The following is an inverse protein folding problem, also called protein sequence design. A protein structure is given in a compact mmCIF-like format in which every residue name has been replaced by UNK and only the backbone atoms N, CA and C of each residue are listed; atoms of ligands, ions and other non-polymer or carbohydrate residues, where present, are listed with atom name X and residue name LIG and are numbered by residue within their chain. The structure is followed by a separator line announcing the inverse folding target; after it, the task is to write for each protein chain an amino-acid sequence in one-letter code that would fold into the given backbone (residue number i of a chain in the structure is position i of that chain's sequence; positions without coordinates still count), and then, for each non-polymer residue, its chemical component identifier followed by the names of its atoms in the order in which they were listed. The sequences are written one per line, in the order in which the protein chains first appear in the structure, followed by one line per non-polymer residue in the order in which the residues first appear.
data_IF_634246783642
#
_entry.id   IF_634246783642
#
_cell.length_a   1.000
_cell.length_b   1.000
_cell.length_c   1.000
_cell.angle_alpha   90.00
_cell.angle_beta   90.00
_cell.angle_gamma   90.00
#
_symmetry.space_group_name_H-M   'P 1'
#
loop_
_entity.id
_entity.type
_entity.pdbx_description
1 polymer ?
#
# COMPACT_ATOMS: atom_id res chain seq x y z
N UNK A 1 16.81 -20.04 26.27
CA UNK A 1 15.91 -20.97 26.15
C UNK A 1 14.57 -20.55 24.56
N UNK A 2 14.77 -21.89 23.56
CA UNK A 2 13.47 -22.09 22.29
C UNK A 2 12.37 -22.17 23.28
N UNK A 3 11.38 -21.37 22.61
CA UNK A 3 9.96 -21.53 23.03
C UNK A 3 9.67 -22.44 22.18
N UNK A 4 8.81 -23.27 22.77
CA UNK A 4 8.11 -24.71 22.15
C UNK A 4 7.34 -24.44 20.82
N UNK A 5 7.22 -25.01 19.48
CA UNK A 5 6.55 -24.60 18.80
C UNK A 5 5.34 -24.96 18.80
N UNK A 6 3.91 -23.92 18.47
CA UNK A 6 2.76 -24.19 19.00
C UNK A 6 2.41 -25.01 17.84
N UNK A 7 1.72 -26.33 18.22
CA UNK A 7 0.99 -27.15 16.54
C UNK A 7 0.22 -26.16 15.94
N UNK A 8 0.35 -26.35 14.49
CA UNK A 8 -0.62 -25.94 13.42
C UNK A 8 -1.49 -26.47 13.42
N UNK A 9 -2.65 -25.42 13.69
CA UNK A 9 -4.06 -25.68 13.70
C UNK A 9 -4.94 -24.81 13.00
N UNK A 10 -4.41 -24.43 12.15
CA UNK A 10 -5.51 -23.46 11.33
C UNK A 10 -4.86 -23.39 9.59
N UNK A 11 -5.43 -23.71 8.58
CA UNK A 11 -4.85 -23.32 7.30
C UNK A 11 -5.61 -22.63 6.41
N UNK A 12 -5.13 -21.47 5.37
CA UNK A 12 -5.15 -21.01 4.63
C UNK A 12 -4.97 -21.12 3.20
N UNK A 13 -5.89 -20.88 2.64
CA UNK A 13 -5.42 -21.03 1.06
C UNK A 13 -6.16 -19.62 0.37
N UNK A 14 -4.55 -19.25 0.04
CA UNK A 14 -4.44 -17.87 -0.81
C UNK A 14 -4.51 -18.30 -2.36
N UNK A 15 -5.06 -17.45 -2.97
CA UNK A 15 -4.79 -17.21 -4.60
C UNK A 15 -4.56 -16.31 -4.76
N UNK A 16 -3.95 -16.09 -5.78
CA UNK A 16 -3.50 -14.85 -6.76
C UNK A 16 -4.98 -14.80 -7.93
N UNK A 17 -4.82 -13.29 -7.94
CA UNK A 17 -5.71 -13.00 -9.22
C UNK A 17 -4.94 -13.32 -10.46
N UNK A 18 -6.36 -13.69 -11.58
CA UNK A 18 -5.90 -14.22 -12.81
C UNK A 18 -5.07 -13.29 -13.93
N UNK A 19 -4.73 -12.23 -13.40
CA UNK A 19 -3.30 -11.88 -14.21
C UNK A 19 -2.26 -12.41 -14.97
N UNK A 20 -2.29 -11.29 -16.17
CA UNK A 20 -1.28 -12.16 -17.49
C UNK A 20 0.31 -12.05 -17.07
N UNK A 21 1.09 -12.98 -16.50
CA UNK A 21 2.15 -12.87 -15.71
C UNK A 21 2.55 -14.14 -15.43
N UNK A 22 3.86 -13.96 -15.38
CA UNK A 22 4.57 -15.53 -14.60
C UNK A 22 3.81 -16.46 -13.17
N UNK A 23 3.22 -16.97 -12.91
CA UNK A 23 2.76 -17.56 -12.06
C UNK A 23 3.55 -18.13 -10.94
N UNK A 24 4.44 -19.09 -11.26
CA UNK A 24 5.74 -19.26 -11.00
C UNK A 24 6.62 -18.29 -9.87
N UNK A 25 7.39 -17.25 -10.49
CA UNK A 25 7.49 -16.21 -10.15
C UNK A 25 7.20 -15.05 -9.30
N UNK A 26 5.53 -14.62 -9.73
CA UNK A 26 4.88 -13.98 -8.91
C UNK A 26 4.30 -14.88 -7.24
N UNK A 27 4.50 -16.25 -7.77
CA UNK A 27 4.28 -16.76 -6.45
C UNK A 27 5.40 -17.02 -5.95
N UNK A 28 6.32 -16.87 -6.19
CA UNK A 28 7.97 -16.99 -5.48
C UNK A 28 7.73 -15.31 -4.42
N UNK A 29 7.75 -14.56 -5.25
CA UNK A 29 7.79 -13.12 -4.64
C UNK A 29 6.60 -12.97 -3.53
N UNK A 30 5.28 -13.37 -4.37
CA UNK A 30 4.51 -13.24 -2.82
C UNK A 30 4.89 -14.06 -1.72
N UNK A 31 5.50 -15.08 -1.83
CA UNK A 31 5.93 -15.92 -0.32
C UNK A 31 6.73 -15.21 0.31
N UNK A 32 7.67 -14.57 -0.40
CA UNK A 32 8.62 -13.35 0.39
C UNK A 32 7.89 -12.78 1.59
N UNK A 33 6.81 -11.65 0.44
CA UNK A 33 6.16 -10.56 0.93
C UNK A 33 5.24 -11.64 2.42
N UNK A 34 4.74 -12.40 2.29
CA UNK A 34 4.40 -13.43 3.43
C UNK A 34 4.48 -13.69 4.24
N UNK A 35 5.88 -13.82 3.81
CA UNK A 35 6.98 -14.60 5.25
C UNK A 35 7.13 -13.14 6.28
N UNK A 36 7.50 -11.81 5.78
CA UNK A 36 7.97 -10.79 6.11
C UNK A 36 6.52 -10.44 6.84
N UNK A 37 5.52 -10.28 6.34
CA UNK A 37 4.25 -9.89 6.94
C UNK A 37 4.06 -11.18 8.54
N UNK A 38 4.20 -12.01 8.04
CA UNK A 38 3.76 -12.93 9.10
C UNK A 38 4.73 -12.99 10.20
N UNK A 39 6.29 -12.58 10.04
CA UNK A 39 6.98 -12.06 10.85
C UNK A 39 6.79 -10.85 11.69
N UNK A 40 6.12 -10.11 10.94
CA UNK A 40 5.86 -8.64 11.36
C UNK A 40 4.55 -8.58 12.63
N UNK A 41 3.60 -9.48 12.08
CA UNK A 41 2.64 -10.41 12.57
C UNK A 41 3.18 -11.05 14.43
N UNK A 42 4.25 -11.70 14.30
CA UNK A 42 4.45 -11.87 15.40
C UNK A 42 3.87 -13.70 15.58
N UNK A 43 3.81 -14.13 14.06
CA UNK A 43 3.91 -15.13 13.90
C UNK A 43 5.00 -15.98 13.19
N UNK A 44 5.99 -16.98 13.82
CA UNK A 44 7.37 -17.20 13.54
C UNK A 44 7.27 -18.73 13.13
N UNK A 45 6.03 -19.25 13.81
CA UNK A 45 5.72 -20.35 13.28
C UNK A 45 4.90 -20.91 12.38
N UNK A 46 5.01 -21.25 10.87
CA UNK A 46 4.22 -21.45 9.97
C UNK A 46 4.71 -22.25 8.86
N UNK A 47 4.08 -23.15 8.19
CA UNK A 47 4.41 -23.45 6.75
C UNK A 47 3.68 -22.61 5.93
N UNK A 48 4.66 -22.12 5.22
CA UNK A 48 4.07 -21.77 3.59
C UNK A 48 4.85 -22.20 2.32
N UNK A 49 3.84 -22.51 1.05
CA UNK A 49 4.65 -23.69 0.29
C UNK A 49 3.29 -22.97 -1.01
N UNK A 50 3.84 -23.08 -2.16
CA UNK A 50 2.73 -23.71 -3.69
C UNK A 50 1.79 -24.44 -3.25
N UNK A 51 0.53 -24.39 -3.70
CA UNK A 51 -0.50 -25.60 -3.67
C UNK A 51 -0.53 -26.35 -4.60
N UNK A 52 0.55 -27.51 -4.91
CA UNK A 52 0.57 -28.50 -6.08
C UNK A 52 0.83 -27.84 -7.05
N UNK A 53 0.76 -27.16 -8.33
CA UNK A 53 1.37 -26.89 -9.65
C UNK A 53 1.60 -24.93 -8.74
N UNK A 54 2.43 -24.41 -9.32
CA UNK A 54 3.13 -22.77 -9.11
C UNK A 54 1.92 -22.05 -10.13
N UNK A 55 2.01 -22.85 -11.24
CA UNK A 55 1.08 -22.24 -12.13
C UNK A 55 -0.64 -21.45 -11.96
N UNK A 56 -1.07 -22.37 -10.89
CA UNK A 56 -2.31 -22.78 -10.48
C UNK A 56 -2.16 -21.23 -9.79
N UNK A 57 -0.84 -20.66 -9.26
CA UNK A 57 -1.33 -19.20 -8.65
C UNK A 57 -1.68 -19.41 -6.70
N UNK A 58 -1.67 -20.58 -6.69
CA UNK A 58 -1.97 -20.87 -5.10
C UNK A 58 -1.25 -20.85 -4.32
N UNK A 59 -1.35 -20.74 -3.02
CA UNK A 59 -0.10 -20.96 -1.91
C UNK A 59 -0.83 -21.56 -0.69
N UNK A 60 -0.51 -22.28 0.12
CA UNK A 60 -1.08 -23.09 1.39
C UNK A 60 0.04 -22.26 2.29
N UNK A 61 -0.99 -21.77 3.46
CA UNK A 61 -0.51 -21.53 4.57
C UNK A 61 -0.77 -22.14 6.03
N UNK A 62 -0.03 -22.96 6.63
CA UNK A 62 -0.73 -23.29 7.46
C UNK A 62 0.04 -22.32 8.50
N UNK A 63 -1.11 -22.23 10.42
CA UNK A 63 -0.71 -21.37 10.78
C UNK A 63 -0.70 -21.99 12.45
N UNK A 64 -0.48 -22.00 13.57
CA UNK A 64 -0.60 -21.82 14.77
C UNK A 64 -1.92 -21.39 15.42
N UNK A 65 -2.89 -21.60 16.30
CA UNK A 65 -3.89 -20.61 16.74
C UNK A 65 -3.31 -18.96 16.99
N UNK A 66 -4.15 -18.11 16.51
CA UNK A 66 -4.26 -16.82 15.99
C UNK A 66 -5.63 -15.99 16.76
N UNK A 67 -4.88 -15.12 17.67
CA UNK A 67 -6.39 -14.36 18.55
C UNK A 67 -7.42 -13.46 17.54
N UNK A 68 -6.56 -12.98 16.42
CA UNK A 68 -7.14 -12.18 15.71
C UNK A 68 -6.90 -12.83 14.00
N UNK A 69 -8.21 -13.38 13.73
CA UNK A 69 -8.19 -14.65 12.36
C UNK A 69 -8.26 -13.06 11.32
N UNK A 70 -9.43 -12.40 11.36
CA UNK A 70 -9.90 -11.56 10.35
C UNK A 70 -8.76 -10.57 10.26
N UNK A 71 -8.30 -9.92 11.18
CA UNK A 71 -7.25 -9.13 10.99
C UNK A 71 -5.78 -9.16 10.27
N UNK A 72 -5.21 -10.64 10.76
CA UNK A 72 -4.30 -11.30 10.26
C UNK A 72 -4.50 -11.31 8.57
N UNK A 73 -5.45 -11.88 8.05
CA UNK A 73 -6.21 -12.35 6.69
C UNK A 73 -6.14 -10.92 5.91
N UNK A 74 -6.47 -9.66 6.81
CA UNK A 74 -6.55 -8.32 6.05
C UNK A 74 -5.16 -8.46 5.79
N UNK A 75 -4.29 -7.99 6.97
CA UNK A 75 -3.43 -7.73 6.78
C UNK A 75 -2.31 -9.04 5.26
N UNK A 76 -2.41 -10.04 5.22
CA UNK A 76 -2.02 -10.41 4.82
C UNK A 76 -2.06 -10.52 3.28
N UNK A 77 -3.36 -10.27 3.31
CA UNK A 77 -4.08 -10.32 1.62
C UNK A 77 -3.86 -8.10 1.20
N UNK A 78 -3.32 -7.25 2.03
CA UNK A 78 -3.02 -6.01 2.08
C UNK A 78 -2.41 -5.66 0.51
N UNK A 79 -2.55 -5.16 -0.68
CA UNK A 79 -1.47 -4.57 -1.28
C UNK A 79 -0.46 -4.21 -1.27
N UNK A 80 -0.21 -3.28 -0.48
CA UNK A 80 0.75 -2.09 0.28
C UNK A 80 1.29 -1.72 -0.86
N UNK A 81 0.83 -1.38 -2.24
CA UNK A 81 1.65 -0.45 -3.38
C UNK A 81 1.66 0.69 -3.07
N UNK A 82 2.62 1.42 -2.53
CA UNK A 82 2.79 2.90 -2.41
C UNK A 82 3.74 3.74 -3.60
N UNK A 83 2.86 5.07 -3.93
CA UNK A 83 3.36 5.80 -4.92
C UNK A 83 3.26 7.30 -4.79
N UNK A 84 4.52 8.02 -5.02
CA UNK A 84 4.57 9.54 -4.94
C UNK A 84 4.28 10.14 -6.07
N UNK A 85 2.97 10.55 -7.03
CA UNK A 85 2.73 10.81 -8.46
C UNK A 85 2.42 12.10 -8.23
N UNK A 86 3.07 13.18 -9.01
CA UNK A 86 2.43 14.24 -9.68
C UNK A 86 1.17 14.48 -9.78
N UNK A 87 0.54 15.62 -9.59
CA UNK A 87 -1.24 15.73 -10.23
C UNK A 87 -0.95 16.46 -10.80
N UNK A 88 -1.40 16.47 -12.62
CA UNK A 88 -1.70 17.12 -13.48
C UNK A 88 -3.03 18.16 -12.99
N UNK A 89 -2.64 19.67 -12.63
CA UNK A 89 -3.69 20.56 -12.04
C UNK A 89 -2.51 21.82 -12.48
N UNK A 90 -3.58 22.92 -12.39
CA UNK A 90 -3.11 24.03 -13.01
C UNK A 90 -2.12 24.59 -11.33
N UNK A 91 -0.97 25.38 -11.94
CA UNK A 91 -0.51 25.76 -10.60
C UNK A 91 -1.42 27.01 -9.83
N UNK A 92 -1.54 26.92 -8.50
CA UNK A 92 -2.04 27.86 -7.99
C UNK A 92 -3.80 28.20 -8.66
N UNK A 93 -4.55 28.52 -8.07
CA UNK A 93 -4.89 28.06 -5.98
C UNK A 93 -5.05 26.86 -5.57
N UNK A 94 -4.87 26.61 -4.49
CA UNK A 94 -5.45 25.83 -3.40
C UNK A 94 -7.04 25.56 -3.48
N UNK A 95 -8.03 24.43 -4.10
CA UNK A 95 -7.49 23.17 -3.73
C UNK A 95 -7.38 22.54 -5.26
N UNK A 96 -6.35 21.12 -5.23
CA UNK A 96 -6.05 20.73 -6.58
C UNK A 96 -7.02 20.67 -7.30
N UNK A 97 -7.42 20.48 -8.84
CA UNK A 97 -8.27 20.21 -9.55
C UNK A 97 -8.79 18.78 -9.34
N UNK A 98 -10.23 18.72 -8.94
CA UNK A 98 -11.07 17.39 -9.30
C UNK A 98 -11.92 17.36 -9.72
N UNK A 99 -12.64 16.51 -9.96
CA UNK A 99 -13.39 15.69 -11.34
C UNK A 99 -14.52 15.01 -10.30
N UNK A 100 -15.79 15.20 -10.62
CA UNK A 100 -16.88 14.51 -10.48
C UNK A 100 -17.27 13.00 -10.85
N UNK A 101 -16.72 12.76 -12.07
CA UNK A 101 -17.27 11.52 -13.09
C UNK A 101 -15.73 11.11 -13.43
N UNK A 102 -15.43 10.11 -13.58
CA UNK A 102 -14.15 9.19 -14.59
C UNK A 102 -14.21 9.70 -16.08
N UNK A 103 -15.78 9.92 -16.72
CA UNK A 103 -15.59 10.53 -17.85
C UNK A 103 -14.91 11.90 -18.01
N UNK A 104 -15.30 13.19 -17.35
CA UNK A 104 -14.93 14.04 -17.12
C UNK A 104 -13.48 14.05 -17.11
N UNK A 105 -12.56 12.95 -15.95
CA UNK A 105 -11.63 13.09 -15.35
C UNK A 105 -10.70 12.45 -16.58
N UNK A 106 -11.43 11.56 -17.78
CA UNK A 106 -10.33 10.67 -18.75
C UNK A 106 -10.90 12.05 -19.94
N UNK A 107 -11.65 13.01 -20.25
CA UNK A 107 -11.81 13.55 -21.22
C UNK A 107 -10.74 15.03 -20.98
N UNK A 108 -10.31 15.44 -19.57
CA UNK A 108 -9.89 16.26 -19.43
C UNK A 108 -8.25 15.73 -19.14
N UNK A 109 -7.70 14.39 -18.92
CA UNK A 109 -6.47 13.64 -18.75
C UNK A 109 -5.73 13.89 -20.82
N UNK A 110 -6.59 13.31 -21.94
CA UNK A 110 -6.02 13.31 -23.22
C UNK A 110 -5.10 12.12 -22.83
N UNK A 111 -3.79 12.50 -23.65
CA UNK A 111 -3.05 10.94 -23.67
C UNK A 111 -1.60 11.53 -22.37
N UNK A 112 -1.86 12.69 -21.76
CA UNK A 112 -0.75 12.82 -21.04
C UNK A 112 -0.60 11.95 -19.71
N UNK A 113 -1.62 12.00 -19.28
CA UNK A 113 -2.08 11.38 -17.84
C UNK A 113 -3.22 10.26 -17.42
N UNK A 114 -2.88 9.86 -16.46
CA UNK A 114 -4.12 8.51 -15.73
C UNK A 114 -4.74 8.96 -14.70
N UNK A 115 -5.83 8.66 -14.88
CA UNK A 115 -6.96 9.28 -13.80
C UNK A 115 -7.17 8.30 -12.74
N UNK A 116 -7.23 8.28 -11.60
CA UNK A 116 -7.24 7.55 -10.58
C UNK A 116 -7.90 8.19 -9.06
N UNK A 117 -8.91 7.14 -9.02
CA UNK A 117 -9.97 7.38 -7.65
C UNK A 117 -9.26 8.42 -6.57
N UNK A 118 -10.20 9.70 -6.20
CA UNK A 118 -9.30 10.27 -4.75
C UNK A 118 -10.37 9.95 -3.90
N UNK A 119 -9.88 8.97 -2.54
CA UNK A 119 -10.47 8.01 -1.38
C UNK A 119 -11.20 9.34 -0.99
N UNK A 120 -12.44 8.47 -0.30
CA UNK A 120 -13.54 9.64 0.29
C UNK A 120 -13.00 10.66 1.23
N UNK A 121 -13.36 11.81 1.35
CA UNK A 121 -13.56 12.74 1.80
C UNK A 121 -14.86 12.94 2.75
N UNK A 122 -15.35 12.52 4.10
CA UNK A 122 -16.41 12.00 4.21
C UNK A 122 -17.65 13.21 4.07
N UNK A 123 -18.73 13.05 3.23
CA UNK A 123 -19.48 13.86 3.07
C UNK A 123 -19.32 14.35 1.68
N UNK A 124 -18.37 14.34 0.71
CA UNK A 124 -18.41 14.22 -0.87
C UNK A 124 -18.48 12.75 -1.53
N UNK A 125 -19.06 12.75 -2.91
CA UNK A 125 -18.85 11.56 -3.44
C UNK A 125 -17.06 11.63 -3.72
N UNK A 126 -17.54 10.17 -4.25
CA UNK A 126 -16.17 9.81 -5.18
C UNK A 126 -16.03 11.07 -6.01
N UNK A 127 -14.10 11.14 -5.55
CA UNK A 127 -13.75 12.39 -6.57
C UNK A 127 -12.67 11.71 -7.43
N UNK A 128 -12.20 12.27 -8.73
CA UNK A 128 -11.10 11.58 -9.26
C UNK A 128 -9.53 13.16 -9.59
N UNK A 129 -8.99 12.59 -9.99
CA UNK A 129 -7.36 13.24 -10.26
C UNK A 129 -6.91 12.78 -11.55
N UNK A 130 -6.52 13.69 -12.16
CA UNK A 130 -5.12 13.25 -13.14
C UNK A 130 -3.75 13.49 -12.37
N UNK A 131 -2.97 11.58 -12.68
CA UNK A 131 -2.09 12.12 -12.46
C UNK A 131 -0.63 11.91 -13.29
N UNK A 132 0.55 12.66 -13.07
CA UNK A 132 0.95 11.70 -14.10
C UNK A 132 1.51 10.47 -14.51
N UNK A 133 2.10 9.99 -15.49
CA UNK A 133 2.36 8.44 -15.78
C UNK A 133 2.92 7.52 -14.98
N UNK A 134 4.16 8.39 -14.49
CA UNK A 134 5.30 8.25 -13.61
C UNK A 134 5.15 8.43 -12.13
N UNK A 135 5.49 7.46 -11.78
CA UNK A 135 5.75 7.82 -9.76
C UNK A 135 6.87 8.67 -10.10
N UNK A 136 7.22 9.34 -8.83
CA UNK A 136 8.82 10.13 -8.57
C UNK A 136 9.36 8.86 -7.86
N UNK A 137 8.54 8.51 -6.71
CA UNK A 137 8.99 7.59 -5.28
C UNK A 137 7.52 6.07 -5.78
N UNK A 138 8.17 5.04 -5.45
CA UNK A 138 7.35 3.90 -5.47
C UNK A 138 7.84 3.38 -3.67
N UNK A 139 6.72 1.82 -3.25
CA UNK A 139 7.28 1.30 -2.50
C UNK A 139 8.68 0.79 -1.97
N UNK A 140 9.58 0.74 -3.40
CA UNK A 140 10.68 -0.12 -3.14
C UNK A 140 11.77 1.02 -2.72
N UNK A 141 11.44 2.52 -2.50
CA UNK A 141 12.35 3.41 -2.50
C UNK A 141 12.05 3.95 -0.79
N UNK A 142 11.06 3.17 0.01
CA UNK A 142 10.72 3.16 1.43
C UNK A 142 11.92 2.49 1.99
N UNK A 143 12.09 3.72 3.09
CA UNK A 143 12.88 2.86 3.91
C UNK A 143 12.65 2.61 5.44
N UNK A 144 11.86 3.56 6.08
CA UNK A 144 10.59 2.74 7.30
C UNK A 144 9.54 3.22 6.71
N UNK A 145 8.20 2.86 7.70
CA UNK A 145 7.26 3.83 7.73
C UNK A 145 6.95 3.67 9.46
N UNK A 146 6.11 4.43 9.77
CA UNK A 146 5.69 3.96 11.43
C UNK A 146 4.17 5.10 11.35
N UNK A 147 3.35 4.34 12.45
CA UNK A 147 2.32 5.29 12.78
C UNK A 147 2.90 6.51 13.76
N UNK A 148 2.44 7.66 13.71
CA UNK A 148 2.77 8.41 14.58
C UNK A 148 1.02 9.32 14.56
N UNK A 149 0.93 9.68 16.09
CA UNK A 149 -0.19 10.77 16.23
C UNK A 149 -0.51 11.54 14.85
N UNK A 150 -1.88 12.38 14.89
CA UNK A 150 -1.90 13.24 13.83
C UNK A 150 -1.78 14.91 14.76
N UNK A 151 -1.19 15.82 13.97
CA UNK A 151 -0.92 16.70 14.65
C UNK A 151 -2.32 17.57 14.82
N UNK A 152 -3.16 17.42 13.70
CA UNK A 152 -4.18 17.82 13.80
C UNK A 152 -5.71 17.58 14.40
N UNK A 153 -5.53 16.22 15.20
CA UNK A 153 -6.25 15.57 16.13
C UNK A 153 -6.01 14.38 16.87
N UNK A 154 -6.24 14.65 17.87
CA UNK A 154 -5.21 13.76 18.76
C UNK A 154 -5.92 12.15 18.87
N UNK A 155 -7.08 12.23 18.17
CA UNK A 155 -7.18 10.69 17.96
C UNK A 155 -7.47 9.93 17.06
N UNK A 156 -6.66 11.01 15.80
CA UNK A 156 -6.18 10.38 14.90
C UNK A 156 -5.05 9.73 14.49
N UNK A 157 -4.83 9.21 13.73
CA UNK A 157 -3.33 8.68 13.18
C UNK A 157 -2.84 8.87 11.88
N UNK A 158 -1.31 9.70 11.47
CA UNK A 158 -0.95 9.36 10.27
C UNK A 158 0.51 8.28 10.21
N UNK A 159 1.08 8.06 8.64
CA UNK A 159 1.92 6.77 8.96
C UNK A 159 3.06 7.76 8.27
N UNK A 160 4.09 8.61 9.27
CA UNK A 160 5.35 8.78 9.17
C UNK A 160 6.21 7.90 8.19
N UNK A 161 6.99 8.22 6.90
CA UNK A 161 7.77 7.55 6.17
C UNK A 161 8.77 8.20 6.19
N UNK A 162 10.35 7.32 5.89
CA UNK A 162 11.15 7.86 5.23
C UNK A 162 11.79 6.94 4.08
N UNK A 163 12.42 7.74 3.19
CA UNK A 163 13.18 6.95 1.75
C UNK A 163 14.45 6.60 1.95
N UNK A 164 14.83 5.79 0.95
CA UNK A 164 16.23 5.30 0.76
C UNK A 164 17.04 6.68 -0.24
N UNK A 165 18.00 6.80 -0.16
CA UNK A 165 18.61 7.71 -1.18
C UNK A 165 18.56 7.94 -2.39
N UNK A 166 18.17 7.20 -3.33
CA UNK A 166 18.08 7.40 -4.41
C UNK A 166 16.44 7.55 -4.69
N UNK A 167 15.44 7.23 -3.99
CA UNK A 167 13.94 7.63 -3.81
C UNK A 167 14.09 9.22 -3.02
N UNK A 168 14.49 9.49 -2.14
CA UNK A 168 14.99 10.57 -1.41
C UNK A 168 15.75 12.03 -2.49
N UNK A 169 16.50 11.39 -2.90
CA UNK A 169 17.21 12.41 -4.51
C UNK A 169 16.00 12.92 -5.35
N UNK A 170 14.98 11.47 -5.96
CA UNK A 170 14.31 12.15 -6.85
C UNK A 170 13.30 12.91 -6.39
N UNK A 171 12.68 12.52 -5.04
CA UNK A 171 11.69 13.56 -4.27
C UNK A 171 12.08 14.82 -4.29
N UNK A 172 13.29 14.85 -4.01
CA UNK A 172 13.99 16.55 -3.73
C UNK A 172 14.30 17.23 -4.45
N UNK A 173 14.48 16.49 -6.11
CA UNK A 173 15.28 17.45 -6.80
C UNK A 173 13.48 17.65 -7.78
N UNK A 174 12.57 17.04 -7.66
CA UNK A 174 11.59 17.14 -8.38
C UNK A 174 10.88 18.59 -7.63
N UNK A 175 10.79 18.20 -6.18
CA UNK A 175 10.10 19.21 -5.31
C UNK A 175 10.74 20.68 -5.58
N UNK A 176 12.11 20.87 -5.25
CA UNK A 176 12.99 21.69 -5.84
C UNK A 176 12.44 22.79 -6.94
N UNK A 177 12.38 21.74 -8.18
CA UNK A 177 11.75 22.36 -9.42
C UNK A 177 10.45 22.60 -9.49
N UNK A 178 9.33 21.85 -8.42
CA UNK A 178 8.07 22.28 -9.07
C UNK A 178 6.94 22.43 -7.94
N UNK A 179 7.83 24.00 -7.09
CA UNK A 179 7.32 24.64 -6.31
C UNK A 179 5.84 25.19 -6.83
N UNK A 180 4.52 25.12 -5.47
CA UNK A 180 3.31 25.71 -6.21
C UNK A 180 2.78 24.32 -7.32
N UNK A 181 2.89 23.28 -7.32
CA UNK A 181 2.51 21.84 -7.98
C UNK A 181 1.93 21.23 -6.82
N UNK A 182 1.39 20.08 -7.17
CA UNK A 182 0.04 19.36 -6.35
C UNK A 182 1.21 17.83 -6.32
N UNK A 183 1.66 17.06 -5.37
CA UNK A 183 2.13 16.01 -5.12
C UNK A 183 0.79 14.65 -4.55
N UNK A 184 0.50 13.84 -5.20
CA UNK A 184 -0.26 12.80 -4.68
C UNK A 184 0.42 11.64 -3.86
N UNK A 185 -0.22 11.02 -3.24
CA UNK A 185 -0.09 10.24 -2.52
C UNK A 185 -0.81 8.71 -2.76
N UNK A 186 -0.64 8.18 -3.28
CA UNK A 186 -0.97 6.73 -4.17
C UNK A 186 -0.68 5.52 -3.45
N UNK A 187 -2.26 4.77 -2.54
CA UNK A 187 -2.12 3.40 -1.66
C UNK A 187 -2.97 2.43 -2.55
N UNK A 188 -2.86 1.85 -3.22
CA UNK A 188 -3.51 0.78 -3.47
C UNK A 188 -4.16 1.39 -5.04
N UNK A 189 -3.73 1.79 -5.71
CA UNK A 189 -4.64 2.55 -7.08
C UNK A 189 -5.75 3.68 -6.33
N UNK A 190 -5.54 3.90 -5.01
CA UNK A 190 -6.56 5.41 -4.96
C UNK A 190 -5.54 6.17 -4.20
N UNK A 191 -5.83 7.44 -4.75
CA UNK A 191 -5.32 8.38 -4.11
C UNK A 191 -6.02 8.79 -2.53
N UNK A 192 -4.92 8.81 -1.46
CA UNK A 192 -5.56 8.94 -0.45
C UNK A 192 -4.89 10.80 0.27
N UNK A 193 -3.94 11.41 -0.21
CA UNK A 193 -4.09 12.47 0.49
C UNK A 193 -3.09 13.16 -1.37
N UNK A 194 -2.87 14.63 -1.11
CA UNK A 194 -2.62 15.31 -2.24
C UNK A 194 -2.26 16.08 -1.65
N UNK A 195 -0.60 16.92 -1.52
CA UNK A 195 0.61 17.88 -0.80
C UNK A 195 0.66 18.88 -1.74
N UNK A 196 0.38 20.13 -1.40
CA UNK A 196 0.69 21.01 -2.06
C UNK A 196 2.21 21.38 -1.87
N UNK A 197 3.10 21.39 -2.72
CA UNK A 197 4.28 22.02 -2.79
C UNK A 197 4.89 23.17 -2.24
N UNK A 198 5.29 23.91 -0.95
CA UNK A 198 5.79 24.97 -0.87
C UNK A 198 7.30 25.11 -0.75
N UNK A 199 8.09 23.62 -0.94
CA UNK A 199 9.32 23.58 -0.34
C UNK A 199 9.88 22.61 -1.21
N UNK A 200 11.21 22.58 -0.99
CA UNK A 200 12.24 21.26 -1.01
C UNK A 200 11.38 20.08 -0.13
N UNK A 201 11.30 18.99 -0.47
CA UNK A 201 10.82 17.89 0.30
C UNK A 201 12.38 17.15 0.36
N UNK A 202 12.83 16.50 1.39
CA UNK A 202 14.43 15.88 1.48
C UNK A 202 13.93 14.41 1.04
N UNK A 203 13.61 13.49 2.31
CA UNK A 203 13.36 12.16 2.99
C UNK A 203 12.46 11.67 3.45
N UNK A 204 11.54 12.57 4.13
CA UNK A 204 10.62 12.04 4.36
C UNK A 204 9.05 12.66 4.47
N UNK A 205 8.03 12.12 5.00
CA UNK A 205 6.95 12.58 4.57
C UNK A 205 5.96 11.86 5.42
N UNK A 206 4.57 12.40 5.41
CA UNK A 206 3.76 11.61 6.54
C UNK A 206 2.43 11.10 5.16
N UNK A 207 1.99 10.60 5.56
CA UNK A 207 0.48 9.99 4.69
C UNK A 207 -0.68 10.56 5.98
N UNK A 208 -1.42 11.69 5.64
CA UNK A 208 -1.79 11.77 6.24
C UNK A 208 -3.58 11.02 6.37
N UNK A 209 -4.10 10.82 7.14
CA UNK A 209 -5.68 9.94 6.82
C UNK A 209 -6.10 10.21 8.18
N UNK A 210 -7.69 9.98 8.15
CA UNK A 210 -8.13 9.57 9.28
C UNK A 210 -8.39 8.21 9.95
N UNK A 211 -6.26 8.14 10.29
CA UNK A 211 -6.82 6.50 10.31
C UNK A 211 -6.74 6.35 11.95
N UNK A 212 -7.35 5.06 12.70
CA UNK A 212 -7.03 4.87 13.71
C UNK A 212 -6.07 4.55 13.91
N UNK A 213 -5.37 3.97 15.42
CA UNK A 213 -4.56 4.15 16.15
C UNK A 213 -3.82 2.48 15.45
N UNK A 214 -4.98 1.83 14.98
CA UNK A 214 -4.58 0.11 14.96
C UNK A 214 -4.32 0.44 13.33
N UNK A 215 -5.49 0.89 12.65
CA UNK A 215 -5.54 1.00 11.12
C UNK A 215 -3.68 1.67 10.63
N UNK A 216 -3.41 2.65 10.79
CA UNK A 216 -1.88 3.21 11.10
C UNK A 216 -0.78 2.61 10.84
N UNK A 217 -0.83 1.47 12.19
CA UNK A 217 -0.11 0.46 12.85
C UNK A 217 0.06 -0.20 11.73
N UNK A 218 -1.39 -1.41 11.33
CA UNK A 218 -1.00 -2.03 10.33
C UNK A 218 -0.94 -1.79 8.84
N UNK A 219 -1.31 -0.67 8.13
CA UNK A 219 -0.70 -0.10 7.25
C UNK A 219 0.92 0.07 7.17
N UNK A 220 1.45 0.68 7.70
CA UNK A 220 2.72 1.19 8.49
C UNK A 220 3.40 -0.52 8.46
N UNK A 221 3.02 -1.56 8.93
CA UNK A 221 3.66 -2.86 8.59
C UNK A 221 3.56 -3.28 7.31
N UNK A 222 1.95 -3.35 6.92
CA UNK A 222 2.17 -3.30 5.36
C UNK A 222 3.14 -3.03 4.24
N UNK A 223 2.89 -1.45 4.60
CA UNK A 223 4.27 -1.04 4.00
C UNK A 223 6.02 -1.16 3.64
N UNK A 224 6.07 -1.61 5.22
CA UNK A 224 7.55 -2.10 5.71
C UNK A 224 7.73 -3.60 5.29
N UNK A 225 6.86 -4.31 4.72
CA UNK A 225 6.55 -5.43 4.14
C UNK A 225 6.84 -6.01 2.75
N UNK A 226 6.58 -4.58 2.00
CA UNK A 226 6.69 -4.86 0.72
C UNK A 226 5.47 -4.76 0.11
N UNK A 227 5.35 -4.40 -1.21
CA UNK A 227 4.01 -4.88 -1.99
C UNK A 227 3.85 -6.33 -2.38
N UNK A 228 2.43 -6.67 -2.48
CA UNK A 228 2.33 -7.80 -3.39
C UNK A 228 2.50 -7.77 -4.30
N UNK A 229 3.34 -8.69 -5.64
CA UNK A 229 3.26 -8.37 -6.84
C UNK A 229 2.17 -8.40 -7.35
N UNK A 230 0.78 -9.37 -6.97
CA UNK A 230 -0.33 -9.20 -7.72
C UNK A 230 -1.37 -9.65 -6.55
N UNK A 231 -2.56 -9.21 -7.06
CA UNK A 231 -4.22 -8.67 -5.82
C UNK A 231 -3.80 -10.48 -5.70
N UNK A 232 -4.35 -10.67 -4.52
CA UNK A 232 -4.14 -11.81 -3.32
C UNK A 232 -5.55 -12.10 -2.82
N UNK A 233 -6.48 -13.12 -2.44
CA UNK A 233 -7.65 -13.45 -1.58
C UNK A 233 -7.52 -14.65 -1.11
N UNK A 234 -8.19 -14.75 -0.23
CA UNK A 234 -8.84 -16.04 0.44
C UNK A 234 -9.58 -16.81 -0.57
N UNK A 235 -8.93 -17.99 -0.68
CA UNK A 235 -9.66 -18.83 -1.66
C UNK A 235 -10.17 -20.18 -0.75
N UNK A 236 -9.97 -20.29 0.83
CA UNK A 236 -10.51 -21.83 1.67
C UNK A 236 -9.73 -21.42 2.82
N UNK A 237 -9.97 -21.82 3.95
CA UNK A 237 -9.83 -21.60 5.11
C UNK A 237 -10.51 -23.36 5.61
N UNK A 238 -9.54 -23.88 7.17
CA UNK A 238 -10.05 -24.40 7.85
C UNK A 238 -9.13 -24.99 8.80
N UNK A 239 -9.11 -26.10 9.39
CA UNK A 239 -8.35 -26.70 10.61
C UNK A 239 -7.54 -27.66 10.30
N UNK A 240 -6.72 -27.35 10.61
CA UNK A 240 -5.36 -28.77 10.21
C UNK A 240 -5.90 -29.67 10.90
N UNK A 241 -5.76 -31.10 9.52
CA UNK A 241 -6.38 -32.15 10.15
C UNK A 241 -5.26 -32.85 10.97
#
# INVERSE_FOLDING_TARGET
MLRPKKPLTWYITLKLDDGQYDHDAVVKLTINVLKTRLNAAGVYNFELQPQGDPASGKIDLKLPEVVDRERLKQFLTAGGKLELTPVISPLNPSPVQTYQTMEEAVAAAGKGGRVVSYGPRQGTGQQFVILENAPIVTGQDLRSATAVPSKGNKDEYSIAFTLRNEGATRLRNWTKSHINSYLAVVLNDIVVSVAYIRGEIFDSGEITGRYSKSGAEDLARVLNSGELPAQLRIAGEGAVK
#
